data_IF_313376182594
#
_entry.id   IF_313376182594
#
_cell.length_a   1.000
_cell.length_b   1.000
_cell.length_c   1.000
_cell.angle_alpha   90.00
_cell.angle_beta   90.00
_cell.angle_gamma   90.00
#
_symmetry.space_group_name_H-M   'P 1'
#
loop_
_entity.id
_entity.type
_entity.pdbx_description
1 polymer ?
#
# COMPACT_ATOMS: atom_id res chain seq x y z
N UNK A 1 17.47 -31.99 45.18
CA UNK A 1 17.99 -31.05 44.20
C UNK A 1 17.32 -30.25 42.89
N UNK A 2 16.28 -29.28 43.28
CA UNK A 2 15.95 -28.57 41.60
C UNK A 2 17.09 -28.13 40.93
N UNK A 3 17.02 -28.07 39.64
CA UNK A 3 17.70 -27.00 38.86
C UNK A 3 16.97 -25.99 38.52
N UNK A 4 17.33 -24.32 38.69
CA UNK A 4 17.03 -23.98 38.14
C UNK A 4 16.65 -23.69 36.77
N UNK A 5 15.32 -23.74 36.47
CA UNK A 5 15.09 -23.21 35.00
C UNK A 5 15.56 -22.02 34.69
N UNK A 6 17.16 -21.85 33.56
CA UNK A 6 16.85 -20.65 32.93
C UNK A 6 15.29 -20.17 32.17
N UNK A 7 14.89 -18.82 32.23
CA UNK A 7 13.49 -18.62 31.03
C UNK A 7 14.68 -18.39 29.70
N UNK A 8 14.14 -19.22 29.18
CA UNK A 8 14.31 -19.07 27.43
C UNK A 8 14.02 -17.89 27.05
N UNK A 9 15.48 -17.05 27.26
CA UNK A 9 15.11 -15.79 26.83
C UNK A 9 15.28 -15.56 24.87
N UNK A 10 14.28 -16.24 24.32
CA UNK A 10 14.36 -16.08 23.28
C UNK A 10 13.06 -15.76 22.42
N UNK A 11 12.33 -14.82 23.28
CA UNK A 11 11.15 -14.10 23.08
C UNK A 11 10.90 -12.55 22.53
N UNK A 12 12.40 -12.33 22.47
CA UNK A 12 12.64 -10.97 22.13
C UNK A 12 13.58 -10.37 20.89
N UNK A 13 12.74 -11.70 19.67
CA UNK A 13 13.57 -11.16 18.57
C UNK A 13 12.72 -11.50 17.37
N UNK A 14 11.22 -11.79 17.52
CA UNK A 14 10.14 -11.74 16.25
C UNK A 14 9.17 -11.03 17.09
N UNK A 15 9.95 -9.42 16.77
CA UNK A 15 8.66 -8.44 17.01
C UNK A 15 9.64 -7.10 15.88
N UNK A 16 10.57 -7.97 15.07
CA UNK A 16 11.24 -7.25 13.57
C UNK A 16 9.92 -6.59 13.02
N UNK A 17 8.92 -5.37 13.22
CA UNK A 17 8.61 -5.16 11.86
C UNK A 17 7.65 -5.67 10.22
N UNK A 18 6.01 -6.51 11.26
CA UNK A 18 5.52 -6.73 10.10
C UNK A 18 4.70 -5.66 9.69
N UNK A 19 5.86 -4.75 8.74
CA UNK A 19 5.50 -3.65 8.24
C UNK A 19 4.20 -3.84 7.01
N UNK A 20 2.93 -3.40 7.39
CA UNK A 20 2.00 -3.91 6.16
C UNK A 20 2.25 -3.11 5.13
N UNK A 21 1.61 -3.81 3.96
CA UNK A 21 1.70 -3.43 2.46
C UNK A 21 1.47 -1.84 2.38
N UNK A 22 0.45 -1.75 3.69
CA UNK A 22 -0.62 -0.63 3.52
C UNK A 22 0.61 0.45 4.11
N UNK A 23 1.46 0.47 4.99
CA UNK A 23 2.12 0.92 5.70
C UNK A 23 3.46 1.32 4.76
N UNK A 24 3.68 0.57 3.98
CA UNK A 24 5.06 1.09 2.99
C UNK A 24 4.58 1.84 2.25
N UNK A 25 3.23 1.23 1.46
CA UNK A 25 2.51 2.56 0.45
C UNK A 25 2.85 3.64 0.53
N UNK A 26 1.99 4.03 1.92
CA UNK A 26 2.51 5.32 2.61
C UNK A 26 3.60 5.71 3.04
N UNK A 27 4.71 4.90 3.79
CA UNK A 27 5.83 5.61 3.93
C UNK A 27 6.31 6.31 2.56
N UNK A 28 6.25 5.73 1.26
CA UNK A 28 7.23 5.85 0.57
C UNK A 28 6.22 6.70 -0.28
N UNK A 29 4.41 6.87 -0.79
CA UNK A 29 3.84 8.18 -0.89
C UNK A 29 4.42 9.03 -1.19
N UNK A 30 4.38 10.03 -1.92
CA UNK A 30 4.64 11.43 -1.75
C UNK A 30 3.86 12.90 -1.99
N UNK A 31 2.88 12.13 -2.95
CA UNK A 31 2.11 13.27 -4.08
C UNK A 31 0.74 12.15 -4.60
N UNK A 32 -0.23 12.62 -4.54
CA UNK A 32 -1.30 11.94 -4.92
C UNK A 32 -2.13 13.41 -5.98
N UNK A 33 -3.07 12.65 -6.86
CA UNK A 33 -3.43 13.72 -7.88
C UNK A 33 -4.49 12.98 -8.04
N UNK A 34 -5.38 13.76 -7.98
CA UNK A 34 -6.91 12.91 -8.70
C UNK A 34 -7.90 14.39 -9.83
N UNK A 35 -8.14 13.89 -11.04
CA UNK A 35 -8.70 14.46 -11.90
C UNK A 35 -10.13 15.05 -11.33
N UNK A 36 -10.70 16.06 -11.81
CA UNK A 36 -12.08 16.88 -11.36
C UNK A 36 -13.24 15.77 -11.22
N UNK A 37 -13.16 14.87 -11.95
CA UNK A 37 -14.68 13.73 -11.88
C UNK A 37 -13.67 12.73 -10.79
N UNK A 38 -12.65 12.69 -10.61
CA UNK A 38 -12.35 11.84 -9.33
C UNK A 38 -12.37 10.26 -10.12
N UNK A 39 -12.45 9.74 -11.32
CA UNK A 39 -12.78 9.17 -11.96
C UNK A 39 -11.22 8.20 -12.62
N UNK A 40 -10.02 9.62 -12.33
CA UNK A 40 -8.70 8.70 -12.91
C UNK A 40 -7.85 9.45 -11.71
N UNK A 41 -6.56 9.18 -11.28
CA UNK A 41 -5.78 8.95 -10.02
C UNK A 41 -4.48 8.69 -10.54
N UNK A 42 -3.27 9.50 -9.99
CA UNK A 42 -1.88 9.17 -10.12
C UNK A 42 -1.51 9.54 -8.70
N UNK A 43 -0.85 8.38 -7.77
CA UNK A 43 0.22 8.10 -6.47
C UNK A 43 1.45 8.19 -6.89
N UNK A 44 2.17 9.29 -6.81
CA UNK A 44 3.87 9.33 -6.86
C UNK A 44 4.27 8.60 -5.77
N UNK A 45 5.64 7.89 -5.84
CA UNK A 45 6.50 7.65 -4.51
C UNK A 45 8.13 8.04 -4.84
N UNK A 46 8.59 7.95 -3.79
CA UNK A 46 9.90 8.46 -3.63
C UNK A 46 10.96 8.05 -4.68
N UNK A 47 10.39 6.99 -5.03
CA UNK A 47 11.78 6.12 -5.85
C UNK A 47 12.17 6.81 -7.34
N UNK A 48 10.63 8.22 -7.85
CA UNK A 48 9.96 8.64 -8.82
C UNK A 48 9.25 7.32 -9.42
N UNK A 49 8.90 6.42 -8.99
CA UNK A 49 7.58 5.62 -9.60
C UNK A 49 6.40 6.56 -9.40
N UNK A 50 5.42 5.42 -10.26
CA UNK A 50 4.01 5.92 -9.82
C UNK A 50 2.84 4.81 -10.17
N UNK A 51 1.79 4.90 -9.61
CA UNK A 51 0.81 4.35 -9.77
C UNK A 51 -0.52 5.07 -10.48
N UNK A 52 -0.96 4.70 -11.86
CA UNK A 52 -2.08 5.38 -12.32
C UNK A 52 -3.19 4.27 -12.19
N UNK A 53 -4.50 5.03 -11.49
CA UNK A 53 -5.97 4.25 -11.55
C UNK A 53 -6.76 5.35 -12.25
N UNK A 54 -7.90 4.05 -13.00
CA UNK A 54 -8.59 4.94 -13.20
C UNK A 54 -10.23 3.75 -12.98
N UNK A 55 -11.58 4.25 -13.05
CA UNK A 55 -12.59 3.77 -12.70
C UNK A 55 -14.05 4.03 -13.41
N UNK A 56 -13.79 4.07 -14.49
CA UNK A 56 -14.61 4.46 -15.76
C UNK A 56 -15.52 3.34 -15.95
N UNK A 57 -17.54 3.37 -15.29
CA UNK A 57 -18.11 2.82 -15.27
C UNK A 57 -17.85 1.54 -14.70
N UNK A 58 -18.77 0.76 -14.71
CA UNK A 58 -18.68 -0.66 -13.77
C UNK A 58 -17.45 -1.84 -14.50
N UNK A 59 -17.24 -1.22 -15.73
CA UNK A 59 -16.57 -2.07 -16.87
C UNK A 59 -15.04 -1.47 -16.83
N UNK A 60 -14.40 -0.77 -16.74
CA UNK A 60 -13.16 0.01 -16.81
C UNK A 60 -12.38 0.21 -15.28
N UNK A 61 -11.86 -0.23 -14.13
CA UNK A 61 -11.55 -0.42 -13.52
C UNK A 61 -10.02 -1.03 -13.60
N UNK A 62 -9.38 -0.08 -13.34
CA UNK A 62 -7.84 -0.76 -13.51
C UNK A 62 -6.59 0.00 -12.40
N UNK A 63 -5.82 -0.61 -12.42
CA UNK A 63 -4.49 -0.04 -11.42
C UNK A 63 -2.77 -0.41 -12.38
N UNK A 64 -2.24 0.31 -12.64
CA UNK A 64 -1.22 0.34 -13.31
C UNK A 64 0.27 0.58 -12.67
N UNK A 65 1.03 0.52 -12.79
CA UNK A 65 2.46 0.73 -12.28
C UNK A 65 3.33 1.27 -13.38
N UNK A 66 3.97 2.45 -13.52
CA UNK A 66 4.36 2.96 -14.32
C UNK A 66 5.92 2.43 -14.87
N UNK A 67 6.44 1.30 -13.80
CA UNK A 67 7.71 0.46 -14.19
C UNK A 67 7.68 -1.17 -13.23
N UNK A 68 8.32 -1.42 -13.52
CA UNK A 68 8.49 -3.24 -12.79
C UNK A 68 9.66 -3.04 -11.77
N UNK A 69 9.62 -3.94 -10.44
CA UNK A 69 10.47 -3.65 -9.59
C UNK A 69 10.83 -2.39 -8.63
N UNK A 70 9.60 -1.55 -9.19
CA UNK A 70 9.86 -0.10 -8.27
C UNK A 70 8.91 -0.42 -7.04
N UNK A 71 8.77 0.62 -6.28
CA UNK A 71 7.17 0.81 -5.16
C UNK A 71 6.00 0.84 -5.48
N UNK A 72 6.07 1.98 -6.82
CA UNK A 72 4.39 1.57 -7.50
C UNK A 72 3.99 -0.19 -7.95
N UNK A 73 5.72 -0.46 -8.17
CA UNK A 73 5.08 -1.92 -8.84
C UNK A 73 4.71 -3.14 -7.60
N UNK A 74 5.46 -3.15 -6.79
CA UNK A 74 5.35 -3.96 -5.14
C UNK A 74 3.78 -3.27 -4.97
N UNK A 75 3.53 -2.51 -4.63
CA UNK A 75 2.22 -1.71 -4.61
C UNK A 75 1.06 -2.24 -5.57
N UNK A 76 1.51 -2.26 -6.64
CA UNK A 76 0.44 -2.96 -7.64
C UNK A 76 0.18 -3.95 -7.27
N UNK A 77 1.23 -5.15 -7.47
CA UNK A 77 1.16 -6.50 -7.32
C UNK A 77 0.41 -7.04 -6.42
N UNK A 78 0.40 -6.07 -5.15
CA UNK A 78 -0.02 -6.75 -4.09
C UNK A 78 -1.21 -6.37 -3.37
N UNK A 79 -1.79 -4.99 -4.32
CA UNK A 79 -3.05 -5.02 -4.40
C UNK A 79 -4.03 -5.73 -4.12
N UNK A 80 -5.33 -6.05 -3.60
CA UNK A 80 -6.56 -6.20 -3.90
C UNK A 80 -7.23 -5.35 -4.87
N UNK A 81 -8.06 -4.60 -4.14
CA UNK A 81 -8.44 -3.21 -4.83
C UNK A 81 -8.37 -1.73 -4.70
N UNK A 82 -8.91 -0.98 -4.81
CA UNK A 82 -8.76 0.66 -5.20
C UNK A 82 -9.93 1.13 -5.04
N UNK A 83 -10.74 2.06 -4.01
CA UNK A 83 -11.75 3.11 -3.83
C UNK A 83 -11.15 4.30 -4.55
N UNK A 84 -11.81 5.06 -5.25
CA UNK A 84 -11.55 6.28 -5.52
C UNK A 84 -12.93 6.88 -5.58
N UNK A 85 -13.36 8.05 -5.20
CA UNK A 85 -13.90 8.90 -5.02
C UNK A 85 -13.67 10.52 -5.11
N UNK A 86 -14.65 11.38 -4.49
CA UNK A 86 -14.12 12.59 -4.19
C UNK A 86 -13.89 13.10 -3.02
N UNK A 87 -13.35 11.92 -2.00
CA UNK A 87 -12.80 12.57 -0.67
C UNK A 87 -11.30 11.68 -0.57
N UNK A 88 -11.34 10.64 -1.36
CA UNK A 88 -10.30 10.23 -1.42
C UNK A 88 -10.15 8.88 -2.41
N UNK A 89 -8.30 8.43 -2.25
CA UNK A 89 -8.10 7.11 -3.10
C UNK A 89 -7.78 6.30 -1.67
N UNK A 90 -8.02 5.11 -1.55
CA UNK A 90 -8.10 4.75 -0.97
C UNK A 90 -7.70 2.64 -1.31
N UNK A 91 -6.84 2.21 -0.56
CA UNK A 91 -5.97 1.13 -1.25
C UNK A 91 -5.94 0.27 -0.71
N UNK A 92 -6.67 -1.00 -0.82
CA UNK A 92 -6.67 -2.32 0.08
C UNK A 92 -5.83 -3.74 -0.84
N UNK A 93 -5.09 -4.30 0.71
CA UNK A 93 -3.71 -4.87 -0.16
C UNK A 93 -4.19 -6.38 0.21
N UNK A 94 -3.55 -7.29 -0.26
CA UNK A 94 -3.45 -9.07 -0.17
C UNK A 94 -3.26 -9.01 1.88
N UNK A 95 -2.51 -8.75 1.95
CA UNK A 95 -2.32 -8.29 3.45
C UNK A 95 -3.47 -8.54 4.36
N UNK A 96 -4.33 -7.96 4.18
CA UNK A 96 -5.53 -7.69 4.46
C UNK A 96 -5.39 -5.83 5.24
N UNK A 97 -4.29 -5.20 4.90
CA UNK A 97 -4.42 -3.62 5.38
C UNK A 97 -4.58 -2.77 4.07
N UNK A 98 -5.02 -1.79 4.46
CA UNK A 98 -5.88 -0.47 3.57
C UNK A 98 -4.56 0.64 4.09
N UNK A 99 -4.91 1.91 3.26
CA UNK A 99 -4.33 3.03 3.28
C UNK A 99 -5.48 3.91 2.69
N UNK A 100 -5.38 5.30 3.26
CA UNK A 100 -6.11 5.89 2.86
C UNK A 100 -5.49 7.37 2.14
N UNK A 101 -5.68 8.09 0.98
CA UNK A 101 -4.73 9.30 0.32
C UNK A 101 -5.83 10.16 0.20
N UNK A 102 -5.64 11.32 0.93
CA UNK A 102 -6.67 12.36 0.78
C UNK A 102 -5.59 13.88 -0.12
N UNK A 103 -6.23 14.69 -1.17
CA UNK A 103 -6.00 15.93 -1.89
C UNK A 103 -5.71 16.81 -0.62
#
# INVERSE_FOLDING_TARGET
>A
MVQPSTPDDNSFQIELNSFSQAQSAAAHAVRYVANSEFNQAVLFFRDGSYLQFEHKGRESRWVKASAERTQADRACLSMSHFRLNALHLQLYFEDGSDVEFTL
#
